data_IF_796230955888
#
_entry.id   IF_796230955888
#
_cell.length_a   1.000
_cell.length_b   1.000
_cell.length_c   1.000
_cell.angle_alpha   90.00
_cell.angle_beta   90.00
_cell.angle_gamma   90.00
#
_symmetry.space_group_name_H-M   'P 1'
#
loop_
_entity.id
_entity.type
_entity.pdbx_description
1 polymer ?
#
# COMPACT_ATOMS: atom_id res chain seq x y z
N UNK A 1 5.15 0.11 -5.47
CA UNK A 1 5.81 0.18 -4.43
C UNK A 1 4.95 0.71 -3.15
N UNK A 2 3.06 0.54 -3.09
CA UNK A 2 2.52 0.34 -2.07
C UNK A 2 2.75 -0.50 -1.23
N UNK A 3 2.93 -1.57 -1.75
CA UNK A 3 3.51 -3.02 -0.71
C UNK A 3 4.24 -2.54 0.13
N UNK A 4 5.18 -2.47 -0.22
CA UNK A 4 6.43 -2.14 0.75
C UNK A 4 6.40 -0.94 1.23
N UNK A 5 5.74 0.16 0.57
CA UNK A 5 6.06 1.06 1.28
C UNK A 5 4.94 0.96 2.53
N UNK A 6 3.49 0.58 2.78
CA UNK A 6 3.05 0.32 3.70
C UNK A 6 3.50 -0.55 4.67
N UNK A 7 4.76 -1.51 4.65
CA UNK A 7 4.81 -2.15 5.33
C UNK A 7 6.16 -1.51 6.30
N UNK A 8 6.67 -0.71 5.54
CA UNK A 8 7.43 0.69 6.24
C UNK A 8 7.13 1.05 6.97
N UNK A 9 5.94 2.06 6.56
CA UNK A 9 5.24 2.73 7.41
C UNK A 9 4.51 2.46 8.49
N UNK A 10 4.49 0.93 8.58
CA UNK A 10 3.59 0.11 9.73
C UNK A 10 4.55 -0.47 10.63
N UNK A 11 5.75 -0.66 10.33
CA UNK A 11 6.79 -1.05 10.99
C UNK A 11 7.80 -0.03 11.74
N UNK A 12 7.95 1.12 10.92
CA UNK A 12 9.13 2.52 11.27
C UNK A 12 8.37 3.33 12.47
N UNK A 13 9.31 3.40 12.83
CA UNK A 13 9.14 4.58 14.32
C UNK A 13 8.94 5.88 13.81
N UNK A 14 7.60 6.46 13.86
CA UNK A 14 6.76 7.46 12.73
C UNK A 14 7.65 8.65 13.03
N UNK A 15 8.95 8.75 14.18
CA UNK A 15 9.87 10.06 13.89
C UNK A 15 11.21 9.51 13.59
N UNK A 16 11.25 8.38 13.08
CA UNK A 16 12.70 8.10 12.92
C UNK A 16 13.65 9.06 12.37
N UNK A 17 13.47 9.66 11.36
CA UNK A 17 14.38 10.82 10.79
C UNK A 17 14.52 11.93 11.76
N UNK A 18 13.73 12.34 12.83
CA UNK A 18 14.00 13.07 13.82
C UNK A 18 14.53 12.91 14.88
N UNK A 19 14.69 11.32 15.14
CA UNK A 19 15.30 10.94 16.47
C UNK A 19 17.07 10.73 16.06
N UNK A 20 18.10 11.66 17.26
CA UNK A 20 19.09 11.51 17.15
C UNK A 20 20.17 10.16 16.93
N UNK A 21 19.54 8.92 17.35
CA UNK A 21 19.57 8.07 17.52
C UNK A 21 19.06 6.80 16.40
N UNK A 22 19.43 7.05 14.56
CA UNK A 22 18.08 6.35 13.46
C UNK A 22 18.80 5.10 13.23
N UNK A 23 19.85 4.29 14.00
CA UNK A 23 20.00 2.80 13.83
C UNK A 23 20.97 2.53 12.97
N UNK A 24 21.42 1.50 12.42
CA UNK A 24 22.34 1.47 11.42
C UNK A 24 21.38 1.15 9.70
N UNK A 25 20.20 0.81 10.02
CA UNK A 25 19.72 0.50 8.69
C UNK A 25 19.39 1.94 7.94
N UNK A 26 19.29 1.26 6.30
CA UNK A 26 19.24 2.16 5.47
C UNK A 26 18.25 3.02 5.45
N UNK A 27 17.75 4.19 4.70
CA UNK A 27 16.75 4.85 5.43
C UNK A 27 16.27 4.97 3.45
N UNK A 28 15.24 4.30 3.33
CA UNK A 28 14.31 3.60 1.95
C UNK A 28 13.34 4.90 1.70
N UNK A 29 13.83 5.63 0.14
CA UNK A 29 13.02 6.20 -0.16
C UNK A 29 12.21 5.99 -1.24
N UNK A 30 11.50 6.14 -2.07
CA UNK A 30 10.92 6.06 -3.57
C UNK A 30 11.05 6.91 -4.66
N UNK A 31 11.55 6.35 -5.87
CA UNK A 31 11.28 6.87 -6.78
C UNK A 31 10.28 6.13 -8.07
N UNK A 32 10.16 6.96 -8.67
CA UNK A 32 9.45 6.60 -9.99
C UNK A 32 7.79 6.10 -9.60
N UNK A 33 7.37 6.54 -8.40
CA UNK A 33 5.78 6.28 -8.49
C UNK A 33 4.82 7.53 -8.79
N UNK A 34 5.53 8.47 -9.53
CA UNK A 34 4.97 9.70 -10.55
C UNK A 34 6.26 10.41 -11.78
N UNK A 35 5.50 11.19 -12.42
CA UNK A 35 6.70 12.07 -13.07
C UNK A 35 6.82 13.50 -12.63
N UNK A 36 6.78 13.65 -11.54
CA UNK A 36 6.84 15.27 -11.01
C UNK A 36 8.19 15.44 -10.83
N UNK A 37 8.73 16.63 -11.61
CA UNK A 37 9.99 17.01 -11.77
C UNK A 37 10.62 17.13 -10.34
N UNK A 38 9.99 18.27 -9.73
CA UNK A 38 9.88 18.59 -8.77
C UNK A 38 10.57 18.13 -7.62
N UNK A 39 9.72 16.95 -7.69
CA UNK A 39 10.14 15.67 -6.47
C UNK A 39 10.89 15.02 -6.84
N UNK A 40 11.43 14.57 -8.41
CA UNK A 40 12.88 14.19 -8.51
C UNK A 40 14.07 14.75 -8.34
N UNK A 41 14.08 16.23 -8.56
CA UNK A 41 15.07 16.97 -7.92
C UNK A 41 15.55 17.00 -6.34
N UNK A 42 14.08 16.94 -5.95
CA UNK A 42 14.45 17.30 -4.01
C UNK A 42 14.93 15.62 -3.78
N UNK A 43 14.99 14.66 -4.50
CA UNK A 43 15.38 13.73 -4.63
C UNK A 43 16.62 13.42 -4.66
N UNK A 44 16.84 13.86 -5.71
CA UNK A 44 18.31 13.84 -6.01
C UNK A 44 19.61 14.78 -5.37
N UNK A 45 18.52 15.90 -4.61
CA UNK A 45 19.35 16.86 -3.50
C UNK A 45 19.50 15.87 -2.33
N UNK A 46 19.39 14.71 -2.32
CA UNK A 46 19.10 14.23 -1.39
C UNK A 46 19.99 12.67 -1.25
N UNK A 47 19.78 12.54 -2.41
CA UNK A 47 20.59 10.99 -3.26
C UNK A 47 22.31 12.39 -3.00
N UNK A 48 22.26 13.10 -3.63
CA UNK A 48 23.68 13.52 -3.74
C UNK A 48 24.13 13.71 -2.23
N UNK A 49 23.82 14.02 -1.06
CA UNK A 49 24.42 14.10 0.42
C UNK A 49 24.51 12.89 1.04
N UNK A 50 23.75 11.98 0.51
CA UNK A 50 24.01 10.24 1.11
C UNK A 50 25.16 9.43 0.33
N UNK A 51 25.43 8.41 1.28
CA UNK A 51 25.58 7.23 0.39
C UNK A 51 24.63 6.20 -0.08
N UNK A 52 24.10 6.18 -1.19
CA UNK A 52 22.86 5.63 -1.86
C UNK A 52 23.65 4.18 -2.91
N UNK A 53 21.93 3.17 -2.81
CA UNK A 53 22.32 2.52 -3.40
C UNK A 53 20.76 2.72 -4.13
N UNK A 54 20.55 1.78 -5.23
CA UNK A 54 19.60 1.30 -6.16
C UNK A 54 18.52 0.14 -6.17
N UNK A 55 17.30 0.21 -5.37
CA UNK A 55 16.60 -1.58 -5.93
C UNK A 55 15.85 -0.99 -7.14
N UNK A 56 15.78 -1.14 -8.21
CA UNK A 56 14.86 -1.29 -9.41
C UNK A 56 14.15 -2.22 -9.90
N UNK A 57 12.83 -1.82 -9.67
CA UNK A 57 11.77 -2.91 -9.69
C UNK A 57 11.29 -2.89 -10.94
N UNK A 58 11.15 -3.96 -12.01
CA UNK A 58 10.18 -3.78 -13.61
C UNK A 58 10.06 -5.05 -13.79
N UNK A 59 8.62 -5.33 -13.99
CA UNK A 59 9.12 -6.88 -14.60
C UNK A 59 9.25 -6.83 -16.00
N UNK A 60 8.94 -5.46 -16.56
CA UNK A 60 9.51 -5.40 -18.68
C UNK A 60 10.70 -4.50 -18.38
N UNK A 61 10.77 -3.67 -17.66
CA UNK A 61 12.11 -2.24 -17.20
C UNK A 61 11.26 -1.42 -18.68
N UNK A 62 10.23 -1.70 -18.97
CA UNK A 62 9.70 -0.62 -19.94
C UNK A 62 8.39 0.66 -19.17
N UNK A 63 7.91 0.09 -18.04
CA UNK A 63 6.69 1.09 -17.41
C UNK A 63 7.45 2.46 -17.32
N UNK A 64 6.68 3.36 -17.79
CA UNK A 64 7.78 4.76 -18.09
C UNK A 64 8.14 5.59 -16.89
N UNK A 65 7.19 5.54 -15.32
CA UNK A 65 7.83 6.31 -14.20
C UNK A 65 8.74 5.70 -13.51
N UNK A 66 9.04 4.18 -13.56
CA UNK A 66 10.28 3.74 -12.92
C UNK A 66 11.45 4.08 -13.71
N UNK A 67 11.14 3.51 -15.36
CA UNK A 67 12.07 3.76 -16.33
C UNK A 67 12.86 4.95 -16.00
N UNK A 68 12.32 6.48 -16.10
CA UNK A 68 12.66 7.26 -15.86
C UNK A 68 13.45 7.30 -15.49
N UNK A 69 13.26 7.05 -13.91
CA UNK A 69 13.83 7.59 -12.68
C UNK A 69 14.94 6.78 -12.35
N UNK A 70 14.56 5.42 -13.26
CA UNK A 70 15.93 4.84 -13.17
C UNK A 70 17.20 5.07 -13.77
N UNK A 71 17.06 5.97 -14.86
CA UNK A 71 17.85 6.70 -15.89
C UNK A 71 18.84 7.57 -15.14
N UNK A 72 18.05 8.53 -14.83
CA UNK A 72 18.71 9.61 -13.74
C UNK A 72 19.07 9.08 -12.97
N UNK A 73 19.03 7.71 -11.82
CA UNK A 73 19.35 7.87 -10.52
C UNK A 73 20.87 6.20 -11.20
N UNK A 74 20.50 5.56 -12.18
CA UNK A 74 21.77 5.17 -12.86
C UNK A 74 22.84 5.87 -13.15
N UNK A 75 22.96 7.10 -13.62
CA UNK A 75 23.61 8.07 -14.65
C UNK A 75 24.38 8.86 -13.00
N UNK A 76 23.47 9.24 -11.84
CA UNK A 76 24.09 9.93 -10.80
C UNK A 76 25.16 8.83 -10.27
N UNK A 77 24.55 7.56 -10.25
CA UNK A 77 25.40 5.99 -9.28
C UNK A 77 26.66 6.21 -10.00
N UNK A 78 26.51 5.83 -11.59
CA UNK A 78 27.60 5.87 -12.63
C UNK A 78 28.56 6.89 -11.76
N UNK A 79 27.98 8.11 -12.01
CA UNK A 79 28.96 9.40 -11.89
C UNK A 79 29.65 9.49 -10.86
N UNK A 80 29.05 8.94 -9.97
CA UNK A 80 29.56 9.24 -8.33
C UNK A 80 30.64 7.68 -7.88
N UNK A 81 30.27 6.94 -8.39
CA UNK A 81 31.38 5.83 -8.05
C UNK A 81 32.08 5.16 -8.75
N UNK A 82 31.91 5.26 -10.45
CA UNK A 82 32.35 4.45 -11.46
C UNK A 82 31.59 3.55 -11.47
N UNK A 83 31.52 2.86 -12.81
CA UNK A 83 30.83 1.60 -13.56
C UNK A 83 30.96 0.41 -12.65
N UNK A 84 32.12 0.21 -12.17
CA UNK A 84 32.24 -1.09 -11.55
C UNK A 84 31.56 -1.02 -10.18
N UNK A 85 32.03 -0.07 -9.01
CA UNK A 85 30.94 0.12 -7.50
C UNK A 85 29.54 0.09 -8.12
N UNK A 86 29.17 1.03 -9.58
CA UNK A 86 27.39 0.89 -9.67
C UNK A 86 27.27 -0.53 -9.85
N UNK A 87 27.83 -0.97 -10.65
CA UNK A 87 26.89 -2.48 -10.78
C UNK A 87 27.13 -3.50 -9.21
N UNK A 88 27.67 -2.80 -7.86
CA UNK A 88 27.56 -3.58 -6.96
C UNK A 88 25.87 -3.03 -6.11
N UNK A 89 26.07 -1.35 -6.29
CA UNK A 89 24.76 -0.23 -5.84
C UNK A 89 23.61 -0.87 -6.42
N UNK A 90 23.29 -1.41 -7.79
CA UNK A 90 22.15 -1.60 -8.23
C UNK A 90 21.87 -2.89 -8.20
N UNK A 91 20.24 -2.98 -7.44
CA UNK A 91 20.01 -4.35 -7.38
C UNK A 91 18.84 -4.52 -8.62
N UNK A 92 18.28 -5.03 -9.25
CA UNK A 92 17.03 -5.31 -10.01
C UNK A 92 16.75 -6.68 -9.17
N UNK A 93 15.05 -6.51 -9.36
CA UNK A 93 13.48 -6.93 -9.44
C UNK A 93 13.10 -7.05 -10.23
N UNK A 94 13.56 -8.01 -11.24
CA UNK A 94 12.66 -8.12 -12.69
C UNK A 94 12.45 -9.79 -12.90
N UNK A 95 11.98 -9.90 -14.37
CA UNK A 95 11.75 -10.86 -14.80
C UNK A 95 12.98 -12.32 -14.91
N UNK A 96 12.31 -13.54 -15.22
CA UNK A 96 13.47 -14.27 -14.81
C UNK A 96 14.28 -14.32 -16.31
N UNK A 97 13.76 -14.04 -17.46
CA UNK A 97 14.45 -14.49 -18.64
C UNK A 97 14.28 -13.37 -19.76
N UNK A 98 13.57 -12.38 -19.53
CA UNK A 98 13.48 -11.37 -20.79
C UNK A 98 13.07 -10.02 -20.18
N UNK A 99 12.47 -9.05 -20.86
CA UNK A 99 12.31 -7.60 -20.50
C UNK A 99 13.38 -6.71 -20.79
N UNK A 100 13.23 -6.03 -20.86
CA UNK A 100 14.62 -4.47 -21.14
C UNK A 100 15.32 -4.78 -19.77
N UNK A 101 14.78 -4.26 -18.88
CA UNK A 101 15.67 -4.27 -17.44
C UNK A 101 16.43 -5.73 -16.93
N UNK A 102 15.79 -6.80 -17.70
CA UNK A 102 16.72 -8.16 -17.45
C UNK A 102 17.76 -8.23 -18.31
N UNK A 103 17.22 -8.41 -19.75
CA UNK A 103 18.84 -7.31 -20.38
C UNK A 103 19.77 -6.57 -20.63
N UNK A 104 19.26 -5.31 -19.61
CA UNK A 104 20.29 -4.81 -18.87
C UNK A 104 21.06 -5.23 -17.91
N UNK A 105 20.17 -5.72 -16.59
CA UNK A 105 20.81 -6.23 -15.85
C UNK A 105 22.29 -7.45 -15.88
N UNK A 106 22.05 -8.34 -16.98
CA UNK A 106 22.86 -8.95 -17.40
C UNK A 106 23.75 -8.80 -18.20
N UNK A 107 23.84 -7.80 -18.67
CA UNK A 107 24.71 -6.68 -19.28
C UNK A 107 26.03 -6.01 -18.54
N UNK A 108 25.06 -4.93 -17.60
CA UNK A 108 25.96 -4.49 -16.84
C UNK A 108 26.34 -4.83 -15.38
N UNK A 109 25.84 -6.55 -15.02
CA UNK A 109 26.21 -7.65 -13.79
C UNK A 109 25.66 -7.40 -12.82
N UNK A 110 24.26 -6.33 -12.81
CA UNK A 110 23.35 -6.30 -11.43
C UNK A 110 23.31 -7.80 -11.07
N UNK A 111 23.27 -7.66 -9.65
CA UNK A 111 22.60 -8.39 -8.74
C UNK A 111 21.03 -8.22 -9.31
N UNK A 112 20.45 -9.51 -9.45
CA UNK A 112 19.12 -9.72 -9.57
C UNK A 112 18.05 -10.77 -8.93
N UNK A 113 16.77 -10.48 -8.72
CA UNK A 113 15.50 -11.31 -7.96
C UNK A 113 14.43 -11.10 -9.16
N UNK A 114 14.31 -12.57 -8.80
CA UNK A 114 13.17 -12.84 -9.93
C UNK A 114 11.61 -12.39 -9.44
N UNK A 115 10.82 -11.76 -10.30
CA UNK A 115 9.41 -11.34 -10.18
C UNK A 115 8.27 -12.96 -10.76
N UNK A 116 7.53 -13.14 -10.02
CA UNK A 116 7.04 -14.85 -10.04
C UNK A 116 6.39 -14.35 -11.24
N UNK A 117 6.30 -15.11 -12.79
CA UNK A 117 5.25 -14.92 -13.74
C UNK A 117 4.08 -15.52 -13.14
N UNK A 118 3.38 -15.38 -12.65
CA UNK A 118 1.97 -15.81 -12.19
C UNK A 118 1.41 -14.81 -11.24
N UNK A 119 2.22 -13.49 -10.71
CA UNK A 119 1.93 -12.45 -9.85
C UNK A 119 2.33 -10.96 -10.23
N UNK A 120 0.72 -10.41 -10.36
CA UNK A 120 0.72 -9.57 -10.89
C UNK A 120 1.00 -8.68 -10.07
N UNK A 121 1.45 -6.95 -10.15
CA UNK A 121 2.50 -5.87 -9.38
C UNK A 121 1.45 -5.98 -7.73
N UNK A 122 0.13 -5.85 -7.61
CA UNK A 122 -0.75 -5.92 -6.69
C UNK A 122 -0.64 -6.29 -5.76
N UNK A 123 -0.55 -7.97 -6.34
CA UNK A 123 -0.86 -9.21 -5.43
C UNK A 123 1.29 -9.19 -5.33
N UNK A 124 2.13 -8.52 -5.50
CA UNK A 124 3.33 -9.18 -5.25
C UNK A 124 4.63 -8.67 -4.11
N UNK A 125 3.31 -8.12 -2.94
CA UNK A 125 4.70 -7.46 -1.72
C UNK A 125 4.55 -8.77 -1.16
N UNK A 126 4.41 -9.97 -1.22
CA UNK A 126 5.10 -11.16 -0.61
C UNK A 126 6.05 -11.80 -1.59
N UNK A 127 6.52 -11.20 -2.34
CA UNK A 127 7.36 -11.23 -3.26
C UNK A 127 8.80 -10.85 -3.42
N UNK A 128 10.06 -11.19 -4.05
CA UNK A 128 10.82 -9.83 -3.82
C UNK A 128 10.96 -8.51 -4.09
N UNK A 129 9.42 -8.68 -4.80
CA UNK A 129 8.97 -6.92 -4.75
C UNK A 129 9.19 -5.76 -3.43
N UNK A 130 8.15 -6.92 -2.46
CA UNK A 130 7.97 -5.91 -1.20
C UNK A 130 9.27 -6.30 -0.22
N UNK A 131 9.40 -8.06 -0.62
CA UNK A 131 10.26 -8.15 0.71
C UNK A 131 12.09 -7.44 0.49
N UNK A 132 12.51 -7.83 -0.95
CA UNK A 132 13.73 -7.11 -0.56
C UNK A 132 14.29 -5.34 0.17
N UNK A 133 12.85 -4.05 -0.37
CA UNK A 133 13.25 -3.50 0.46
C UNK A 133 12.46 -3.50 1.70
N UNK A 134 11.91 -3.61 2.42
CA UNK A 134 11.81 -4.03 3.83
C UNK A 134 12.57 -5.18 4.46
N UNK A 135 13.50 -6.06 3.91
CA UNK A 135 14.85 -6.50 4.34
C UNK A 135 15.79 -5.43 4.78
N UNK A 136 16.15 -4.47 3.27
CA UNK A 136 17.00 -3.89 3.40
C UNK A 136 16.79 -2.43 4.14
N UNK A 137 15.83 -2.55 5.09
CA UNK A 137 14.84 -1.62 6.03
C UNK A 137 15.34 -2.19 7.17
N UNK A 138 15.83 -3.32 7.57
CA UNK A 138 16.26 -3.85 8.86
C UNK A 138 14.74 -5.32 9.47
N UNK A 139 13.44 -5.04 8.82
CA UNK A 139 13.05 -5.90 9.51
C UNK A 139 12.89 -7.76 8.59
N UNK A 140 12.14 -8.38 10.31
CA UNK A 140 12.45 -9.38 10.09
C UNK A 140 11.09 -10.13 9.17
N UNK A 141 11.65 -10.13 7.50
CA UNK A 141 10.77 -10.58 6.81
C UNK A 141 10.47 -12.21 6.69
N UNK A 142 11.23 -12.93 7.50
CA UNK A 142 10.63 -14.59 7.99
C UNK A 142 9.68 -14.63 8.87
N UNK A 143 8.86 -13.85 9.65
CA UNK A 143 8.38 -13.20 10.77
C UNK A 143 7.30 -12.80 9.80
N UNK A 144 6.97 -12.37 9.02
CA UNK A 144 6.12 -11.71 7.95
C UNK A 144 5.71 -12.59 7.16
N UNK A 145 6.16 -13.61 6.71
CA UNK A 145 6.70 -14.93 5.73
C UNK A 145 5.53 -15.80 6.15
N UNK A 146 6.05 -16.22 7.76
CA UNK A 146 5.44 -16.55 9.13
C UNK A 146 3.86 -16.50 9.03
N UNK A 147 3.63 -15.53 9.02
CA UNK A 147 2.51 -14.64 9.54
C UNK A 147 1.45 -14.65 8.37
N UNK A 148 1.96 -14.51 7.12
CA UNK A 148 1.50 -14.91 5.59
C UNK A 148 1.17 -16.45 5.44
N UNK A 149 2.30 -17.61 6.01
CA UNK A 149 1.66 -18.89 5.50
C UNK A 149 0.24 -19.40 6.56
N UNK A 150 0.60 -18.55 7.65
CA UNK A 150 -0.74 -19.34 8.82
C UNK A 150 -1.82 -18.78 8.59
N UNK A 151 -2.15 -17.44 8.15
CA UNK A 151 -3.04 -17.03 7.47
C UNK A 151 -3.27 -17.92 6.34
N UNK A 152 -2.75 -18.17 5.37
CA UNK A 152 -2.57 -19.10 4.10
C UNK A 152 -3.36 -21.03 4.79
N UNK A 153 -3.03 -20.92 5.89
CA UNK A 153 -3.84 -22.23 6.21
C UNK A 153 -4.73 -21.90 7.01
N UNK A 154 -5.17 -20.90 7.61
CA UNK A 154 -6.52 -20.24 7.68
C UNK A 154 -7.42 -20.20 6.80
N UNK A 155 -7.20 -19.11 5.47
CA UNK A 155 -7.76 -19.49 4.55
C UNK A 155 -8.10 -20.67 3.22
N UNK A 156 -7.38 -21.96 3.93
CA UNK A 156 -7.74 -22.92 3.15
C UNK A 156 -8.84 -23.84 3.91
N UNK A 157 -9.64 -23.59 4.61
CA UNK A 157 -10.70 -24.28 5.01
C UNK A 157 -12.06 -23.94 3.63
N UNK A 158 -12.95 -24.89 3.75
CA UNK A 158 -14.32 -24.14 3.12
C UNK A 158 -15.47 -23.45 3.63
N UNK A 159 -16.23 -22.68 3.30
CA UNK A 159 -17.31 -22.12 3.49
C UNK A 159 -16.96 -21.05 4.60
N UNK A 160 -17.92 -20.69 5.72
CA UNK A 160 -18.06 -19.66 6.25
C UNK A 160 -17.03 -19.56 7.75
N UNK A 161 -16.25 -20.37 7.54
CA UNK A 161 -14.74 -20.73 8.92
C UNK A 161 -13.80 -20.05 7.88
N UNK A 162 -13.80 -19.67 6.87
CA UNK A 162 -12.82 -19.18 5.64
C UNK A 162 -12.76 -17.59 6.24
N UNK A 163 -11.99 -16.89 6.69
CA UNK A 163 -11.69 -15.78 6.87
C UNK A 163 -12.29 -14.97 5.36
N UNK A 164 -10.98 -14.99 4.64
CA UNK A 164 -11.50 -14.35 3.52
C UNK A 164 -12.56 -14.46 2.53
N UNK A 165 -13.19 -15.65 2.99
CA UNK A 165 -14.22 -16.25 2.00
C UNK A 165 -15.85 -15.06 2.65
N UNK A 166 -15.54 -15.43 3.97
CA UNK A 166 -16.56 -14.78 4.83
C UNK A 166 -16.70 -13.10 4.57
N UNK A 167 -15.66 -12.37 4.90
CA UNK A 167 -15.03 -11.26 4.50
C UNK A 167 -15.43 -10.56 2.89
N UNK A 168 -15.17 -11.40 1.71
CA UNK A 168 -15.17 -10.96 0.39
C UNK A 168 -17.19 -11.42 0.24
N UNK A 169 -17.50 -12.39 0.88
CA UNK A 169 -19.51 -12.74 0.83
C UNK A 169 -20.13 -11.51 1.88
N UNK A 170 -19.42 -11.03 2.89
CA UNK A 170 -19.91 -9.90 3.26
C UNK A 170 -20.59 -8.28 2.71
N UNK A 171 -19.00 -8.41 1.41
CA UNK A 171 -18.79 -7.15 1.06
C UNK A 171 -19.81 -7.16 -0.71
N UNK A 172 -19.81 -8.28 -1.27
CA UNK A 172 -20.49 -8.99 -2.17
C UNK A 172 -22.59 -8.65 -2.04
N UNK A 173 -22.30 -8.86 -0.49
CA UNK A 173 -23.95 -8.93 0.07
C UNK A 173 -23.86 -7.27 -0.25
N UNK A 174 -23.18 -6.34 0.99
CA UNK A 174 -23.55 -5.34 0.53
C UNK A 174 -23.27 -4.62 -0.48
N UNK A 175 -22.35 -5.11 -1.21
CA UNK A 175 -22.84 -4.07 -3.04
C UNK A 175 -24.22 -5.08 -3.42
N UNK A 176 -24.38 -5.91 -3.30
CA UNK A 176 -25.81 -6.27 -3.67
C UNK A 176 -27.15 -5.28 -3.41
N UNK A 177 -26.89 -5.25 -1.74
CA UNK A 177 -28.11 -3.84 -1.33
C UNK A 177 -27.51 -2.67 -1.56
N UNK A 178 -26.55 -2.24 -2.56
CA UNK A 178 -26.83 -0.85 -3.13
C UNK A 178 -24.95 0.18 -2.51
N UNK A 179 -24.48 -0.80 -1.67
CA UNK A 179 -23.68 -0.04 -0.94
C UNK A 179 -22.55 -0.43 -2.08
N UNK A 180 -22.40 0.79 -2.73
CA UNK A 180 -21.17 0.80 -3.71
C UNK A 180 -19.66 1.54 -3.72
N UNK A 181 -19.35 1.96 -1.79
CA UNK A 181 -18.12 2.47 -1.83
C UNK A 181 -18.38 1.69 -0.07
N UNK A 182 -16.75 1.08 0.34
CA UNK A 182 -16.19 0.61 0.99
C UNK A 182 -15.04 1.45 1.50
N UNK A 183 -14.80 1.84 2.73
CA UNK A 183 -14.51 2.65 3.55
C UNK A 183 -13.13 1.90 4.58
N UNK A 184 -12.14 1.49 4.17
CA UNK A 184 -11.22 1.24 5.62
C UNK A 184 -10.91 2.42 6.19
N UNK A 185 -11.46 1.73 7.26
CA UNK A 185 -10.89 2.66 8.87
C UNK A 185 -9.82 2.09 9.10
N UNK A 186 -9.03 3.30 9.56
CA UNK A 186 -7.61 2.80 10.97
C UNK A 186 -8.07 3.86 11.56
N UNK A 187 -7.83 3.13 13.07
CA UNK A 187 -7.71 4.50 14.43
C UNK A 187 -5.69 4.61 14.55
N UNK A 188 -4.88 3.90 13.92
CA UNK A 188 -3.41 4.28 14.06
C UNK A 188 -2.94 5.19 12.87
N UNK A 189 -2.01 5.63 13.40
CA UNK A 189 -1.78 6.80 11.71
C UNK A 189 -0.37 5.76 11.17
N UNK A 190 -0.06 4.87 11.80
CA UNK A 190 0.83 3.95 11.14
C UNK A 190 0.30 3.17 9.92
N UNK A 191 -0.91 3.00 10.09
CA UNK A 191 -2.33 2.30 8.90
C UNK A 191 -2.18 2.66 7.82
N UNK A 192 -2.07 4.17 7.83
CA UNK A 192 -2.34 4.88 6.94
C UNK A 192 -1.90 4.78 5.41
N UNK A 193 -0.54 3.69 5.02
CA UNK A 193 -0.41 3.26 4.22
C UNK A 193 -0.91 1.63 3.38
N UNK A 194 -1.34 1.37 4.46
CA UNK A 194 -2.24 -0.25 4.42
C UNK A 194 -3.46 0.49 3.62
N UNK A 195 -4.19 1.30 4.07
CA UNK A 195 -5.19 1.80 3.53
C UNK A 195 -4.89 2.18 1.92
N UNK A 196 -3.65 2.61 1.60
CA UNK A 196 -3.23 3.01 0.18
C UNK A 196 -3.02 1.56 -0.81
N UNK A 197 -2.45 1.16 -0.02
CA UNK A 197 -1.92 -0.42 -0.57
C UNK A 197 -3.41 -1.05 -0.73
N UNK A 198 -4.31 -1.14 0.32
CA UNK A 198 -5.38 -1.82 0.01
C UNK A 198 -6.33 -1.12 -1.18
N UNK A 199 -6.75 0.12 -1.32
CA UNK A 199 -7.01 1.19 -2.31
C UNK A 199 -6.51 0.12 -3.72
N UNK A 200 -5.40 0.40 -3.79
CA UNK A 200 -4.57 -0.46 -5.05
C UNK A 200 -5.30 -1.74 -5.62
N UNK A 201 -5.18 -2.15 -4.39
CA UNK A 201 -5.33 -3.78 -4.70
C UNK A 201 -7.07 -4.49 -4.91
N UNK A 202 -7.84 -3.51 -4.46
CA UNK A 202 -9.16 -3.75 -4.59
C UNK A 202 -9.86 -2.71 -6.07
N UNK A 203 -9.15 -1.35 -6.11
CA UNK A 203 -9.46 -0.90 -7.38
C UNK A 203 -9.44 -1.64 -8.35
N UNK A 204 -8.17 -2.11 -8.70
CA UNK A 204 -7.45 -2.53 -9.61
C UNK A 204 -8.26 -3.99 -9.86
N UNK A 205 -8.20 -4.91 -9.07
CA UNK A 205 -8.77 -5.78 -9.00
C UNK A 205 -10.34 -6.15 -9.60
N UNK A 206 -11.42 -5.25 -8.58
CA UNK A 206 -12.42 -5.35 -9.09
C UNK A 206 -13.23 -4.32 -9.92
N UNK A 207 -12.37 -3.47 -10.15
CA UNK A 207 -13.39 -1.99 -10.99
C UNK A 207 -13.06 -2.60 -12.50
N UNK A 208 -13.82 -3.25 -12.87
CA UNK A 208 -14.10 -4.12 -14.45
C UNK A 208 -15.13 -4.05 -14.98
N UNK A 209 -15.70 -3.89 -16.33
CA UNK A 209 -17.05 -4.16 -16.67
C UNK A 209 -18.48 -3.52 -15.98
N UNK A 210 -17.75 -2.32 -15.67
CA UNK A 210 -19.26 -1.67 -14.85
C UNK A 210 -19.73 -1.70 -13.79
N UNK A 211 -18.45 -2.69 -12.90
CA UNK A 211 -18.63 -3.32 -11.53
C UNK A 211 -17.50 -2.97 -10.66
N UNK A 212 -18.04 -3.11 -9.40
CA UNK A 212 -17.04 -3.13 -8.56
C UNK A 212 -17.52 -2.38 -6.88
N UNK A 213 -16.97 -2.64 -6.06
CA UNK A 213 -16.70 -1.69 -5.10
C UNK A 213 -15.55 -0.56 -5.26
N UNK A 214 -16.36 0.86 -4.62
CA UNK A 214 -14.85 1.49 -5.05
C UNK A 214 -14.32 1.58 -3.19
N UNK A 215 -13.31 1.33 -3.27
CA UNK A 215 -12.16 1.58 -2.27
C UNK A 215 -11.83 2.75 -1.48
N UNK A 216 -11.70 3.50 -0.82
CA UNK A 216 -11.85 4.48 -0.31
C UNK A 216 -11.38 4.44 1.50
N UNK A 217 -10.43 5.29 2.14
CA UNK A 217 -9.97 5.16 3.22
C UNK A 217 -9.87 6.25 4.19
N UNK A 218 -9.67 6.05 5.21
CA UNK A 218 -9.97 7.40 6.50
C UNK A 218 -9.05 6.95 7.70
N UNK A 219 -8.26 7.86 8.25
CA UNK A 219 -7.72 7.81 9.63
C UNK A 219 -8.19 8.79 10.34
N UNK A 220 -8.98 7.85 11.02
CA UNK A 220 -9.85 8.56 12.54
C UNK A 220 -8.58 8.41 13.68
N UNK A 221 -8.61 9.29 14.64
CA UNK A 221 -9.94 10.30 14.72
C UNK A 221 -9.73 11.88 13.78
N UNK A 222 -8.91 11.50 13.28
CA UNK A 222 -8.21 12.95 12.40
C UNK A 222 -9.78 13.14 11.34
N UNK A 223 -10.05 12.20 10.47
CA UNK A 223 -10.91 12.29 8.99
C UNK A 223 -12.09 12.50 10.10
N UNK A 224 -12.96 11.73 11.62
CA UNK A 224 -13.87 12.50 11.88
C UNK A 224 -14.22 13.72 12.12
N UNK A 225 -13.23 14.54 11.62
CA UNK A 225 -13.71 16.02 11.64
C UNK A 225 -13.61 16.79 9.94
N UNK A 226 -13.58 15.72 8.83
CA UNK A 226 -13.84 15.82 7.65
C UNK A 226 -14.50 14.76 7.13
N UNK A 227 -14.25 13.63 7.01
CA UNK A 227 -15.53 12.77 6.34
C UNK A 227 -16.25 12.07 7.39
N UNK A 228 -16.30 12.23 8.65
CA UNK A 228 -17.42 11.58 9.49
C UNK A 228 -18.31 12.20 9.34
N UNK A 229 -18.37 13.59 9.28
CA UNK A 229 -20.01 14.17 8.80
C UNK A 229 -20.64 13.67 7.63
N UNK A 230 -20.21 13.15 6.66
CA UNK A 230 -20.63 12.78 5.33
C UNK A 230 -20.76 11.13 5.75
N UNK A 231 -19.74 10.60 6.33
CA UNK A 231 -20.65 8.62 7.10
C UNK A 231 -21.63 8.55 7.90
N UNK A 232 -21.65 9.60 8.72
CA UNK A 232 -22.76 9.65 9.48
C UNK A 232 -24.27 10.34 8.95
N UNK A 233 -23.99 11.00 8.39
CA UNK A 233 -25.56 11.69 7.87
C UNK A 233 -25.35 12.00 6.28
N UNK A 234 -24.56 11.14 5.33
CA UNK A 234 -24.39 11.36 3.75
C UNK A 234 -25.28 10.61 3.09
N UNK A 235 -25.11 10.40 1.98
CA UNK A 235 -25.71 9.18 1.23
C UNK A 235 -25.79 7.36 1.89
N UNK A 236 -26.26 6.99 1.72
CA UNK A 236 -26.83 5.20 2.60
C UNK A 236 -25.64 4.28 1.45
N UNK A 237 -24.92 4.97 0.74
CA UNK A 237 -24.26 3.93 -0.54
C UNK A 237 -23.06 3.53 -0.13
N UNK A 238 -22.46 3.60 1.09
CA UNK A 238 -21.01 3.20 1.64
C UNK A 238 -21.13 1.98 2.84
N UNK A 239 -20.15 1.73 2.97
CA UNK A 239 -19.95 1.12 4.14
C UNK A 239 -18.58 0.81 4.99
N UNK A 240 -18.40 0.62 6.18
CA UNK A 240 -17.09 0.74 6.39
C UNK A 240 -16.59 -0.93 6.95
N UNK A 241 -15.37 -1.07 6.54
CA UNK A 241 -14.74 -2.23 6.91
C UNK A 241 -13.10 -0.92 8.41
N UNK A 242 -13.25 -1.75 9.40
CA UNK A 242 -12.64 -1.04 10.43
C UNK A 242 -11.34 -1.99 10.83
N UNK A 243 -10.49 -1.48 10.84
CA UNK A 243 -9.18 -2.52 10.70
C UNK A 243 -8.42 -2.21 12.38
N UNK A 244 -8.77 -2.65 13.52
CA UNK A 244 -8.78 -2.91 14.90
C UNK A 244 -6.96 -3.31 14.92
N UNK A 245 -6.39 -2.50 16.49
CA UNK A 245 -5.50 -3.29 16.41
C UNK A 245 -5.67 -3.46 17.91
N UNK A 246 -5.30 -4.58 18.40
CA UNK A 246 -6.16 -5.74 19.86
C UNK A 246 -4.68 -4.64 21.05
N UNK A 247 -3.70 -4.68 20.89
CA UNK A 247 -2.59 -4.49 21.47
C UNK A 247 -1.54 -3.23 21.54
N UNK A 248 -1.56 -2.00 21.82
CA UNK A 248 -0.31 -1.18 21.71
C UNK A 248 0.99 -2.08 21.91
N UNK A 249 1.99 -1.34 20.78
CA UNK A 249 3.16 -1.61 21.50
C UNK A 249 4.12 -0.85 22.42
N UNK A 250 3.58 0.40 23.16
CA UNK A 250 3.20 0.89 23.59
C UNK A 250 2.72 1.78 24.93
N UNK A 251 2.67 2.47 26.34
CA UNK A 251 1.70 2.79 27.29
C UNK A 251 2.16 3.67 26.95
N UNK A 252 1.48 4.54 27.54
CA UNK A 252 1.25 6.30 27.72
C UNK A 252 0.12 6.78 28.85
N UNK A 253 0.11 7.13 29.88
CA UNK A 253 -1.03 7.53 31.03
C UNK A 253 -1.31 8.60 30.48
N UNK A 254 -2.34 9.25 30.41
CA UNK A 254 -2.64 10.58 30.78
C UNK A 254 -3.04 11.51 32.16
N UNK A 255 -2.09 12.67 32.11
CA UNK A 255 -1.70 13.04 33.83
C UNK A 255 -2.90 13.68 34.16
N UNK A 256 -3.21 13.82 35.24
CA UNK A 256 -4.17 14.97 36.37
C UNK A 256 -3.56 16.16 35.90
N UNK A 257 -4.59 17.46 35.44
CA UNK A 257 -3.94 18.80 35.60
C UNK A 257 -5.06 19.26 36.57
N UNK A 258 -4.11 20.32 37.44
CA UNK A 258 -4.90 20.63 38.96
C UNK A 258 -5.87 21.62 38.33
N UNK A 259 -5.53 21.97 37.17
CA UNK A 259 -6.44 23.12 36.72
C UNK A 259 -7.57 22.65 36.29
N UNK A 260 -7.79 21.72 35.54
CA UNK A 260 -9.05 21.31 35.17
C UNK A 260 -9.74 21.91 33.99
N UNK A 261 -8.83 22.83 33.08
CA UNK A 261 -9.52 24.07 32.73
C UNK A 261 -10.24 23.38 30.99
N UNK A 262 -9.50 21.78 30.63
CA UNK A 262 -10.03 21.18 29.40
C UNK A 262 -11.12 20.11 29.96
N UNK A 263 -11.54 20.15 31.49
CA UNK A 263 -12.46 19.39 31.59
C UNK A 263 -12.65 17.79 31.74
N UNK A 264 -10.85 17.35 31.34
CA UNK A 264 -10.59 16.34 31.03
C UNK A 264 -9.45 15.26 32.35
N UNK A 265 -9.92 15.72 33.61
CA UNK A 265 -8.95 14.80 34.54
C UNK A 265 -10.03 13.39 34.63
N UNK A 266 -11.15 13.14 33.95
CA UNK A 266 -12.23 11.95 34.27
C UNK A 266 -11.24 10.77 33.32
N UNK A 267 -10.21 11.35 32.43
CA UNK A 267 -9.12 10.59 31.81
C UNK A 267 -7.85 10.40 32.44
N UNK A 268 -7.83 10.92 33.50
CA UNK A 268 -6.20 10.82 34.16
C UNK A 268 -6.27 9.76 34.81
N UNK A 269 -4.86 8.89 34.40
CA UNK A 269 -4.66 7.61 34.93
C UNK A 269 -4.83 6.71 34.00
N UNK A 270 -6.04 6.83 33.19
CA UNK A 270 -6.30 5.97 31.97
C UNK A 270 -4.90 6.05 31.05
N UNK A 271 -4.78 4.72 30.26
CA UNK A 271 -4.14 4.72 28.87
C UNK A 271 -4.63 5.33 27.52
N UNK A 272 -3.81 6.04 26.75
CA UNK A 272 -4.11 7.03 25.70
C UNK A 272 -4.75 5.77 25.00
N UNK A 273 -4.37 4.88 24.36
CA UNK A 273 -5.04 3.59 24.18
C UNK A 273 -6.24 3.38 24.25
N UNK A 274 -6.59 3.11 25.29
CA UNK A 274 -8.14 3.14 25.86
C UNK A 274 -9.45 4.11 25.34
N UNK A 275 -8.77 5.29 25.34
CA UNK A 275 -9.23 6.37 24.79
C UNK A 275 -9.57 6.33 23.18
N UNK A 276 -8.79 5.84 22.86
CA UNK A 276 -8.47 5.60 21.14
C UNK A 276 -9.20 4.03 21.04
N UNK A 277 -9.37 3.70 21.48
CA UNK A 277 -10.33 1.98 21.54
C UNK A 277 -11.95 2.64 22.04
N UNK A 278 -12.24 3.85 22.68
CA UNK A 278 -13.79 3.67 22.55
C UNK A 278 -14.07 4.64 21.94
N UNK A 279 -13.11 5.87 20.88
CA UNK A 279 -13.35 6.39 20.09
C UNK A 279 -14.12 5.67 18.81
N UNK A 280 -13.33 4.35 18.86
CA UNK A 280 -13.39 3.48 17.76
C UNK A 280 -14.77 2.85 18.40
N UNK A 281 -14.78 2.49 19.26
CA UNK A 281 -16.39 1.96 19.98
C UNK A 281 -17.30 3.25 19.53
N UNK A 282 -17.53 4.14 20.28
CA UNK A 282 -18.31 5.07 19.57
C UNK A 282 -18.52 5.31 18.91
N UNK A 283 -17.56 5.62 17.57
CA UNK A 283 -17.79 6.10 16.46
C UNK A 283 -18.33 4.83 15.52
N UNK A 284 -18.04 3.41 15.97
CA UNK A 284 -18.86 2.64 14.94
C UNK A 284 -20.15 2.08 15.38
N UNK A 285 -20.36 2.56 16.90
CA UNK A 285 -21.94 2.52 17.18
C UNK A 285 -22.83 3.49 16.68
N UNK A 286 -22.57 4.84 16.63
CA UNK A 286 -23.01 5.90 15.83
C UNK A 286 -23.46 5.86 14.58
N UNK A 287 -22.10 5.01 13.48
CA UNK A 287 -22.37 5.04 12.39
C UNK A 287 -23.36 3.90 12.29
N UNK A 288 -22.98 2.78 12.53
CA UNK A 288 -24.45 1.89 12.77
C UNK A 288 -25.88 1.91 12.95
N UNK A 289 -25.60 2.90 13.88
CA UNK A 289 -27.33 3.63 14.08
C UNK A 289 -27.86 4.52 12.93
N UNK A 290 -27.14 5.02 12.37
CA UNK A 290 -26.96 5.77 11.22
C UNK A 290 -27.34 4.99 10.14
N UNK A 291 -26.96 3.94 9.96
CA UNK A 291 -27.55 2.41 8.88
C UNK A 291 -26.15 2.68 8.16
N UNK A 292 -25.16 2.74 8.48
CA UNK A 292 -23.85 2.19 7.81
C UNK A 292 -23.38 1.29 8.81
N UNK A 293 -23.63 0.15 7.49
CA UNK A 293 -22.77 -1.57 8.27
C UNK A 293 -21.20 -1.35 7.47
N UNK A 294 -20.99 -1.74 9.41
CA UNK A 294 -19.61 -1.96 9.38
C UNK A 294 -19.08 -3.67 9.78
N UNK A 295 -17.90 -3.65 9.20
CA UNK A 295 -17.26 -5.14 9.39
C UNK A 295 -16.01 -4.79 10.31
N UNK A 296 -15.53 -5.83 10.69
CA UNK A 296 -14.35 -5.81 11.89
C UNK A 296 -13.23 -6.37 11.27
N UNK A 297 -12.39 -5.98 11.06
CA UNK A 297 -10.96 -7.06 11.24
C UNK A 297 -9.83 -6.59 12.63
N UNK A 298 -9.79 -7.21 13.01
CA UNK A 298 -8.80 -6.93 14.16
C UNK A 298 -8.04 -7.98 13.78
N UNK A 299 -6.45 -7.27 14.45
CA UNK A 299 -5.07 -7.27 14.34
C UNK A 299 -4.53 -7.64 15.55
N UNK A 300 -3.80 -8.63 16.03
CA UNK A 300 -3.26 -8.87 17.77
C UNK A 300 -2.52 -7.28 18.10
N UNK A 301 -1.61 -6.65 17.40
CA UNK A 301 -0.53 -5.82 17.16
C UNK A 301 0.18 -5.75 16.09
N UNK A 302 0.59 -4.32 15.37
CA UNK A 302 1.36 -3.72 14.56
C UNK A 302 3.34 -4.79 14.54
N UNK A 303 3.02 -5.68 14.08
CA UNK A 303 4.42 -6.51 13.73
C UNK A 303 4.41 -6.69 12.46
N UNK A 304 5.65 -7.77 12.47
CA UNK A 304 6.01 -8.26 10.65
C UNK A 304 5.13 -9.22 10.96
N UNK A 305 4.63 -10.40 11.76
CA UNK A 305 3.52 -11.27 11.86
C UNK A 305 2.48 -10.97 11.90
N UNK A 306 1.98 -10.02 12.12
CA UNK A 306 0.74 -9.81 11.78
C UNK A 306 0.23 -9.01 10.33
N UNK A 307 1.52 -8.25 9.99
CA UNK A 307 1.44 -7.33 8.93
C UNK A 307 1.26 -8.03 7.38
N UNK A 308 1.93 -9.45 8.24
CA UNK A 308 2.47 -10.67 7.14
C UNK A 308 1.12 -11.39 7.02
N UNK A 309 0.04 -11.73 8.06
CA UNK A 309 -0.80 -12.09 7.91
C UNK A 309 -2.35 -11.26 7.16
N UNK A 310 -1.78 -10.00 7.38
CA UNK A 310 -3.02 -9.19 6.62
C UNK A 310 -2.72 -8.87 5.56
N UNK A 311 -1.88 -8.95 5.05
CA UNK A 311 -0.95 -9.21 3.23
C UNK A 311 -1.75 -10.34 2.46
N UNK A 312 -2.12 -11.69 3.42
CA UNK A 312 -2.38 -12.39 2.67
C UNK A 312 -3.45 -12.61 2.36
N UNK A 313 -3.99 -12.08 3.92
CA UNK A 313 -5.48 -11.89 4.02
C UNK A 313 -6.27 -11.09 3.17
N UNK A 314 -6.09 -10.23 3.02
CA UNK A 314 -6.25 -8.67 1.45
C UNK A 314 -6.30 -9.35 0.09
N UNK A 315 -5.05 -10.06 0.01
CA UNK A 315 -4.85 -10.65 -1.42
C UNK A 315 -6.08 -11.35 -1.61
N UNK A 316 -5.94 -12.81 -1.02
CA UNK A 316 -6.53 -13.87 -0.77
C UNK A 316 -8.25 -13.32 -0.93
N UNK A 317 -8.87 -12.56 0.01
CA UNK A 317 -10.39 -12.16 0.05
C UNK A 317 -10.47 -11.55 -1.43
N UNK A 318 -9.27 -10.34 -1.78
CA UNK A 318 -9.69 -9.69 -3.03
C UNK A 318 -9.97 -10.65 -3.86
N UNK A 319 -9.09 -11.76 -4.17
CA UNK A 319 -9.41 -12.63 -5.04
C UNK A 319 -10.62 -12.79 -5.45
N UNK A 320 -11.30 -13.46 -3.95
CA UNK A 320 -12.52 -14.54 -4.06
C UNK A 320 -13.52 -13.39 -4.16
N UNK A 321 -13.92 -12.33 -3.48
CA UNK A 321 -14.52 -10.79 -3.86
C UNK A 321 -14.64 -10.69 -5.85
N UNK A 322 -13.26 -10.63 -6.32
CA UNK A 322 -14.00 -10.41 -7.48
C UNK A 322 -14.03 -11.19 -8.49
N UNK A 323 -14.20 -12.76 -8.01
CA UNK A 323 -14.80 -13.60 -8.86
C UNK A 323 -15.97 -13.60 -8.34
N UNK A 324 -16.68 -13.63 -7.32
CA UNK A 324 -17.85 -13.57 -6.76
C UNK A 324 -18.47 -12.43 -7.44
N UNK A 325 -17.83 -11.06 -7.65
CA UNK A 325 -18.29 -10.26 -8.71
C UNK A 325 -18.30 -10.54 -10.11
N UNK A 326 -18.26 -11.74 -10.30
CA UNK A 326 -17.79 -12.25 -11.77
C UNK A 326 -16.63 -11.24 -12.62
N UNK A 327 -15.73 -10.78 -12.56
CA UNK A 327 -14.49 -10.49 -13.01
C UNK A 327 -13.22 -11.62 -12.59
N UNK A 328 -12.23 -11.05 -13.38
CA UNK A 328 -10.72 -11.16 -13.25
C UNK A 328 -10.21 -10.64 -12.20
N UNK A 329 -9.85 -10.81 -11.27
CA UNK A 329 -8.82 -10.07 -10.66
C UNK A 329 -7.25 -10.08 -10.80
N UNK A 330 -7.07 -10.39 -12.08
CA UNK A 330 -5.49 -10.47 -12.45
C UNK A 330 -5.11 -9.68 -13.38
N UNK A 331 -6.01 -9.33 -13.54
CA UNK A 331 -5.90 -8.50 -14.98
C UNK A 331 -6.01 -6.61 -14.85
N UNK A 332 -6.08 -6.17 -16.02
CA UNK A 332 -5.91 -4.72 -15.60
C UNK A 332 -6.12 -4.07 -17.16
N UNK A 333 -7.30 -3.99 -17.63
CA UNK A 333 -7.59 -3.39 -19.03
C UNK A 333 -8.10 -1.90 -19.16
N UNK A 334 -8.64 -1.63 -18.07
CA UNK A 334 -8.33 0.10 -17.79
C UNK A 334 -7.61 1.19 -17.89
N UNK A 335 -6.14 0.19 -17.51
CA UNK A 335 -5.27 1.37 -17.67
C UNK A 335 -4.58 1.18 -19.09
N UNK A 336 -4.80 0.74 -20.28
CA UNK A 336 -4.23 0.61 -21.65
C UNK A 336 -4.38 1.88 -22.28
N UNK A 337 -5.89 2.84 -21.60
CA UNK A 337 -6.50 3.47 -22.78
C UNK A 337 -5.61 4.62 -22.29
N UNK A 338 -4.80 5.27 -21.26
CA UNK A 338 -4.51 6.21 -20.71
C UNK A 338 -3.18 6.15 -20.91
N UNK A 339 -2.17 4.68 -21.14
CA UNK A 339 -0.96 4.72 -22.01
C UNK A 339 -0.79 5.08 -22.96
N UNK A 340 -1.64 4.36 -23.76
CA UNK A 340 -2.27 4.38 -24.90
C UNK A 340 -1.81 6.20 -25.50
N UNK A 341 -3.09 7.08 -24.79
CA UNK A 341 -2.85 8.11 -24.90
C UNK A 341 -1.24 9.14 -24.91
N UNK A 342 -0.82 8.83 -23.71
CA UNK A 342 0.58 9.07 -23.25
C UNK A 342 1.33 9.37 -24.06
N UNK A 343 1.39 7.61 -24.57
CA UNK A 343 2.87 7.77 -25.62
C UNK A 343 2.46 8.77 -27.12
N UNK A 344 0.87 8.62 -27.21
CA UNK A 344 0.69 9.42 -28.66
C UNK A 344 0.99 11.19 -28.69
N UNK A 345 0.46 11.34 -27.16
CA UNK A 345 1.18 12.75 -26.87
C UNK A 345 2.35 12.87 -26.61
N UNK A 346 3.36 12.34 -26.29
CA UNK A 346 4.59 12.12 -26.17
C UNK A 346 5.66 11.82 -27.63
N UNK A 347 4.62 11.62 -28.82
CA UNK A 347 5.17 11.59 -29.76
C UNK A 347 5.99 10.15 -30.16
N UNK A 348 5.64 8.85 -28.81
CA UNK A 348 6.30 7.77 -29.30
C UNK A 348 6.56 7.33 -30.86
N UNK A 349 7.12 6.86 -31.43
CA UNK A 349 7.83 6.10 -32.35
C UNK A 349 6.51 4.77 -32.73
N UNK A 350 5.48 4.76 -33.83
CA UNK A 350 4.59 3.88 -33.93
C UNK A 350 3.12 4.57 -33.23
N UNK A 351 2.84 5.28 -32.93
CA UNK A 351 1.85 6.12 -32.25
C UNK A 351 0.98 6.91 -33.34
N UNK A 352 1.74 7.64 -34.12
CA UNK A 352 1.82 9.13 -35.10
C UNK A 352 -0.14 8.99 -35.02
N UNK A 353 -0.44 8.09 -35.75
CA UNK A 353 -1.87 7.95 -36.07
C UNK A 353 -2.62 7.97 -34.77
N UNK A 354 -2.58 7.87 -33.82
CA UNK A 354 -3.05 7.94 -32.53
C UNK A 354 -2.81 9.45 -31.80
N UNK A 355 -1.12 9.95 -32.22
CA UNK A 355 -0.89 11.32 -31.79
C UNK A 355 -1.70 12.42 -32.90
N UNK A 356 -2.10 12.05 -34.08
CA UNK A 356 -3.10 13.06 -34.93
C UNK A 356 -4.34 13.05 -34.03
N UNK A 357 -5.08 12.46 -34.27
CA UNK A 357 -6.44 11.86 -33.92
C UNK A 357 -6.77 12.46 -32.53
N UNK A 358 -5.45 12.61 -31.47
CA UNK A 358 -5.58 13.16 -30.36
C UNK A 358 -5.68 14.51 -29.75
N UNK A 359 -4.63 14.71 -31.02
CA UNK A 359 -4.23 16.36 -31.27
C UNK A 359 -5.62 17.44 -32.30
N UNK A 360 -6.34 16.44 -32.53
CA UNK A 360 -7.81 17.07 -33.00
C UNK A 360 -8.48 17.62 -32.04
N UNK A 361 -8.44 17.08 -30.97
CA UNK A 361 -9.59 16.65 -29.79
C UNK A 361 -9.35 17.86 -28.95
N UNK A 362 -7.80 18.49 -28.70
CA UNK A 362 -7.41 19.64 -28.03
C UNK A 362 -7.30 20.75 -28.41
#
# INVERSE_FOLDING_TARGET
YLGAKCALEALSHQFAKQLKNKGTAPEIVFAGQNLSEEYMCELMDLVQERNAACVVISKSGTTTEPAVAFRIIKEHIENRYGKEEASERIVAVTDKARGALKTLSDGEGYKTFVIPDNVGGRFSVLTPVGLLPIALAGFDIRKMLKGAADMARQCAVKGAENPAILYAAARNELYNQGKKIEILVNYNPKLQYIGEWWKQLYGESEGKEGKGIFPASVNFTTDLHSMGQYIQDGERILFETVLSVANAARELKINNDPSDLDGLNFLAGSNMEHCNSMAELGTRLAHIDGGVPNLRIEMERIDEYNIGELFFFFEKACGVSAYMLGVNPFDQPGVEAYKKNMFALLDKPGYEEESKKIRERL
#
